data_IF_311380702486
#
_entry.id   IF_311380702486
#
_cell.length_a   1.000
_cell.length_b   1.000
_cell.length_c   1.000
_cell.angle_alpha   90.00
_cell.angle_beta   90.00
_cell.angle_gamma   90.00
#
_symmetry.space_group_name_H-M   'P 1'
#
loop_
_entity.id
_entity.type
_entity.pdbx_description
1 polymer ?
#
# COMPACT_ATOMS: atom_id res chain seq x y z
N UNK A 1 -29.69 52.06 -4.50
CA UNK A 1 -29.04 50.81 -4.07
C UNK A 1 -29.41 49.29 -5.07
N UNK A 2 -29.15 49.14 -5.52
CA UNK A 2 -29.03 47.61 -6.63
C UNK A 2 -28.58 46.60 -5.51
N UNK A 3 -29.38 45.04 -5.68
CA UNK A 3 -29.08 44.25 -4.79
C UNK A 3 -27.67 43.44 -5.53
N UNK A 4 -26.75 42.89 -4.64
CA UNK A 4 -25.48 42.35 -5.03
C UNK A 4 -26.25 41.50 -5.46
N UNK A 5 -25.78 40.38 -6.66
CA UNK A 5 -26.04 39.32 -7.31
C UNK A 5 -25.08 38.65 -6.48
N UNK A 6 -25.73 37.24 -6.04
CA UNK A 6 -25.14 35.60 -5.58
C UNK A 6 -24.62 35.20 -6.64
N UNK A 7 -23.26 35.47 -7.28
CA UNK A 7 -23.23 34.43 -8.51
C UNK A 7 -22.92 33.49 -8.17
N UNK A 8 -23.49 32.04 -8.15
CA UNK A 8 -23.20 31.14 -8.36
C UNK A 8 -22.17 30.43 -8.71
N UNK A 9 -21.00 30.29 -8.47
CA UNK A 9 -19.78 29.65 -9.00
C UNK A 9 -19.32 28.47 -8.07
N UNK A 10 -20.27 27.63 -8.83
CA UNK A 10 -19.59 26.30 -7.64
C UNK A 10 -19.95 25.24 -8.68
N UNK A 11 -20.66 25.13 -9.94
CA UNK A 11 -20.74 24.19 -11.11
C UNK A 11 -19.73 23.78 -12.05
N UNK A 12 -18.63 24.59 -11.94
CA UNK A 12 -17.37 24.45 -12.63
C UNK A 12 -16.02 23.69 -12.16
N UNK A 13 -16.27 23.50 -10.75
CA UNK A 13 -14.81 23.12 -10.20
C UNK A 13 -14.47 21.57 -10.05
N UNK A 14 -15.87 20.68 -10.49
CA UNK A 14 -15.31 19.09 -10.85
C UNK A 14 -14.64 19.18 -11.78
N UNK A 15 -15.05 19.79 -13.14
CA UNK A 15 -14.39 19.76 -14.77
C UNK A 15 -12.98 20.63 -14.52
N UNK A 16 -13.03 21.35 -14.15
CA UNK A 16 -12.03 22.58 -13.81
C UNK A 16 -10.91 21.05 -12.60
N UNK A 17 -11.46 20.96 -12.10
CA UNK A 17 -10.12 19.61 -11.28
C UNK A 17 -10.05 18.22 -11.85
N UNK A 18 -10.69 17.81 -12.74
CA UNK A 18 -10.45 16.72 -14.33
C UNK A 18 -9.25 17.59 -15.24
N UNK A 19 -10.02 18.72 -16.11
CA UNK A 19 -8.62 19.09 -17.09
C UNK A 19 -7.42 19.12 -16.18
N UNK A 20 -6.79 19.51 -14.91
CA UNK A 20 -5.89 19.78 -14.13
C UNK A 20 -5.41 18.50 -14.37
N UNK A 21 -5.80 17.65 -14.44
CA UNK A 21 -4.67 16.18 -14.42
C UNK A 21 -3.83 15.96 -16.03
N UNK A 22 -2.77 15.47 -15.59
CA UNK A 22 -1.59 15.50 -16.55
C UNK A 22 -1.85 13.75 -17.16
N UNK A 23 -1.52 13.59 -18.13
CA UNK A 23 -1.53 11.91 -18.79
C UNK A 23 -1.45 11.31 -17.55
N UNK A 24 0.11 11.58 -17.43
CA UNK A 24 0.50 10.69 -16.52
C UNK A 24 -0.21 10.78 -14.94
N UNK A 25 -0.78 11.77 -14.64
CA UNK A 25 -2.12 11.36 -12.97
C UNK A 25 -2.72 10.71 -13.56
N UNK A 26 -3.47 10.98 -14.50
CA UNK A 26 -4.41 10.41 -15.01
C UNK A 26 -4.54 8.73 -15.52
N UNK A 27 -3.53 8.27 -15.83
CA UNK A 27 -3.17 7.00 -15.43
C UNK A 27 -3.13 6.33 -14.31
N UNK A 28 -2.14 6.94 -13.74
CA UNK A 28 -1.76 6.49 -12.06
C UNK A 28 -3.45 6.21 -11.04
N UNK A 29 -4.81 7.40 -11.73
CA UNK A 29 -5.94 7.35 -10.90
C UNK A 29 -6.37 6.35 -11.77
N UNK A 30 -6.74 5.97 -13.11
CA UNK A 30 -7.61 5.27 -14.05
C UNK A 30 -7.40 3.31 -13.41
N UNK A 31 -6.01 3.71 -13.04
CA UNK A 31 -5.77 1.70 -12.51
C UNK A 31 -6.51 1.53 -11.09
N UNK A 32 -7.09 2.57 -10.34
CA UNK A 32 -7.84 2.75 -9.21
C UNK A 32 -9.24 2.68 -9.92
N UNK A 33 -9.91 2.79 -11.27
CA UNK A 33 -10.98 3.36 -11.49
C UNK A 33 -12.12 1.74 -10.85
N UNK A 34 -11.99 0.98 -10.81
CA UNK A 34 -13.03 0.21 -10.08
C UNK A 34 -13.06 0.64 -8.58
N UNK A 35 -12.20 1.07 -7.85
CA UNK A 35 -12.58 1.39 -6.50
C UNK A 35 -12.61 2.90 -6.44
N UNK A 36 -12.61 4.16 -6.71
CA UNK A 36 -12.20 5.44 -6.83
C UNK A 36 -12.40 5.78 -8.29
N UNK A 37 -13.57 7.29 -7.79
CA UNK A 37 -13.45 8.05 -9.32
C UNK A 37 -12.08 8.67 -9.83
N UNK A 38 -12.29 8.75 -11.27
CA UNK A 38 -10.76 9.40 -11.79
C UNK A 38 -10.21 10.45 -11.09
N UNK A 39 -9.33 10.35 -10.15
CA UNK A 39 -8.50 11.97 -9.67
C UNK A 39 -9.21 11.64 -8.32
N UNK A 40 -9.85 10.68 -7.99
CA UNK A 40 -9.80 11.12 -6.38
C UNK A 40 -8.52 11.18 -5.73
N UNK A 41 -8.74 11.80 -4.61
CA UNK A 41 -7.72 11.51 -3.78
C UNK A 41 -7.13 10.18 -2.46
N UNK A 42 -8.23 9.74 -2.51
CA UNK A 42 -8.79 8.66 -1.92
C UNK A 42 -9.58 7.17 -2.12
N UNK A 43 -9.45 6.14 -1.93
CA UNK A 43 -10.25 4.90 -1.84
C UNK A 43 -10.76 4.91 -0.83
N UNK A 44 -12.22 4.90 -0.96
CA UNK A 44 -12.95 4.98 1.03
C UNK A 44 -13.27 3.51 1.09
N UNK A 45 -13.24 3.37 2.27
CA UNK A 45 -13.65 2.26 3.21
C UNK A 45 -14.84 1.26 2.73
N UNK A 46 -14.62 -0.37 2.65
CA UNK A 46 -16.02 -0.39 2.65
C UNK A 46 -15.55 -1.71 4.20
N UNK A 47 -16.88 -1.87 4.36
CA UNK A 47 -17.28 -3.26 5.56
C UNK A 47 -16.45 -4.52 4.61
N UNK A 48 -16.40 -5.60 5.69
CA UNK A 48 -16.34 -6.96 5.53
C UNK A 48 -17.15 -7.23 3.90
N UNK A 49 -18.70 -7.02 4.64
CA UNK A 49 -19.21 -7.91 3.88
C UNK A 49 -19.86 -7.11 2.14
N UNK A 50 -19.28 -6.15 2.12
CA UNK A 50 -19.16 -5.40 0.84
C UNK A 50 -18.28 -5.82 -0.22
N UNK A 51 -16.76 -5.81 0.96
CA UNK A 51 -15.60 -6.17 0.12
C UNK A 51 -16.09 -7.63 0.10
N UNK A 52 -16.07 -8.17 0.01
CA UNK A 52 -16.66 -10.35 0.18
C UNK A 52 -17.55 -9.85 -1.49
N UNK A 53 -18.04 -9.08 -1.39
CA UNK A 53 -19.53 -9.32 -2.20
C UNK A 53 -18.62 -8.79 -3.72
N UNK A 54 -17.86 -7.53 -3.81
CA UNK A 54 -17.18 -7.28 -4.81
C UNK A 54 -15.86 -7.77 -5.51
N UNK A 55 -15.08 -8.38 -4.20
CA UNK A 55 -14.45 -9.73 -4.85
C UNK A 55 -14.68 -10.70 -5.39
N UNK A 56 -15.99 -11.36 -5.28
CA UNK A 56 -16.93 -12.40 -5.74
C UNK A 56 -17.42 -12.43 -6.94
N UNK A 57 -18.17 -10.77 -7.50
CA UNK A 57 -18.29 -10.16 -8.55
C UNK A 57 -17.13 -10.12 -9.60
N UNK A 58 -16.15 -9.64 -8.84
CA UNK A 58 -14.77 -9.58 -9.97
C UNK A 58 -14.33 -10.76 -10.74
N UNK A 59 -14.71 -12.36 -9.75
CA UNK A 59 -14.76 -13.26 -9.72
C UNK A 59 -15.03 -13.96 -10.93
N UNK A 60 -16.08 -13.55 -10.93
CA UNK A 60 -17.66 -13.95 -11.36
C UNK A 60 -17.94 -15.49 -10.75
N UNK A 61 -18.00 -15.05 -9.67
CA UNK A 61 -18.79 -16.13 -8.70
C UNK A 61 -20.08 -15.82 -7.90
N UNK A 62 -20.63 -17.36 -7.50
CA UNK A 62 -21.97 -16.97 -6.56
C UNK A 62 -21.86 -16.71 -5.16
N UNK A 63 -22.25 -15.60 -4.54
CA UNK A 63 -22.17 -15.09 -3.39
C UNK A 63 -22.80 -16.16 -2.40
N UNK A 64 -23.16 -17.27 -2.78
CA UNK A 64 -24.19 -18.33 -2.15
C UNK A 64 -23.44 -19.06 -1.85
N UNK A 65 -22.51 -19.35 -2.87
CA UNK A 65 -21.61 -20.55 -3.08
C UNK A 65 -20.26 -20.79 -1.92
N UNK A 66 -19.33 -19.50 -1.67
CA UNK A 66 -18.87 -19.48 -0.64
C UNK A 66 -17.66 -17.77 -0.51
N UNK A 67 -17.86 -17.38 0.36
CA UNK A 67 -16.86 -16.17 0.85
C UNK A 67 -16.14 -16.12 1.09
N UNK A 68 -15.13 -15.51 0.43
CA UNK A 68 -13.22 -15.20 0.20
C UNK A 68 -13.16 -15.03 2.04
N UNK A 69 -11.82 -15.35 2.06
CA UNK A 69 -11.45 -14.76 3.13
C UNK A 69 -10.81 -13.41 3.31
N UNK A 70 -11.34 -12.45 3.83
CA UNK A 70 -10.86 -11.05 3.14
C UNK A 70 -11.65 -9.76 3.86
N UNK A 71 -10.23 -9.20 4.77
CA UNK A 71 -10.60 -8.30 5.59
C UNK A 71 -11.68 -7.05 4.94
N UNK A 72 -12.03 -5.92 5.60
CA UNK A 72 -12.63 -4.79 5.22
C UNK A 72 -11.52 -4.36 4.15
N UNK A 73 -12.47 -3.36 3.28
CA UNK A 73 -10.91 -2.57 2.34
C UNK A 73 -11.03 -1.49 3.29
N UNK A 74 -9.71 -1.01 3.53
CA UNK A 74 -9.26 0.46 4.30
C UNK A 74 -9.37 1.57 3.47
N UNK A 75 -9.66 2.67 3.95
CA UNK A 75 -9.41 3.70 3.28
C UNK A 75 -8.24 3.86 2.91
N UNK A 76 -7.77 4.47 1.67
CA UNK A 76 -6.21 4.74 1.37
C UNK A 76 -6.13 5.85 0.43
N UNK A 77 -5.21 6.51 1.39
CA UNK A 77 -5.06 8.19 0.30
C UNK A 77 -4.21 8.05 -0.47
N UNK A 78 -4.51 8.30 -2.17
CA UNK A 78 -3.92 7.73 -3.29
C UNK A 78 -2.67 8.72 -3.60
N UNK A 79 -2.38 8.17 -4.84
CA UNK A 79 -1.19 8.80 -4.95
C UNK A 79 -1.39 10.32 -5.20
N UNK A 80 -2.38 10.86 -6.10
CA UNK A 80 -3.38 12.31 -5.81
C UNK A 80 -3.77 13.01 -4.65
N UNK A 81 -3.76 12.08 -3.79
CA UNK A 81 -3.72 12.28 -2.75
C UNK A 81 -2.46 13.09 -1.98
N UNK A 82 -1.47 12.08 -1.75
CA UNK A 82 -0.45 12.76 -1.22
C UNK A 82 0.33 14.25 -2.34
N UNK A 83 -0.22 13.58 -3.36
CA UNK A 83 0.58 15.17 -4.20
C UNK A 83 1.72 14.70 -4.72
N UNK A 84 1.85 12.96 -5.21
CA UNK A 84 2.68 12.57 -6.32
C UNK A 84 2.97 13.28 -7.66
N UNK A 85 4.26 13.69 -7.75
CA UNK A 85 4.96 13.78 -8.87
C UNK A 85 4.64 13.30 -10.15
N UNK A 86 3.55 12.71 -10.90
CA UNK A 86 3.73 11.65 -11.51
C UNK A 86 4.90 11.50 -13.12
N UNK A 87 5.31 12.60 -13.03
CA UNK A 87 6.14 13.05 -14.55
C UNK A 87 7.91 12.42 -13.63
N UNK A 88 8.44 12.58 -12.32
CA UNK A 88 8.97 11.75 -12.19
C UNK A 88 9.08 9.92 -12.33
N UNK A 89 7.93 9.26 -12.17
CA UNK A 89 8.12 8.07 -12.35
C UNK A 89 8.32 7.21 -13.93
N UNK A 90 8.70 6.05 -14.03
CA UNK A 90 8.02 5.63 -15.23
C UNK A 90 7.07 5.36 -15.77
N UNK A 91 6.27 5.90 -17.22
CA UNK A 91 5.36 5.55 -17.77
C UNK A 91 4.56 4.35 -17.36
N UNK A 92 5.50 3.08 -17.42
CA UNK A 92 4.51 1.88 -17.57
C UNK A 92 4.58 1.50 -16.03
N UNK A 93 3.47 0.44 -15.82
CA UNK A 93 3.39 -0.17 -14.59
C UNK A 93 3.68 -1.38 -14.57
N UNK A 94 4.47 -2.18 -13.92
CA UNK A 94 5.32 -3.50 -14.02
C UNK A 94 4.21 -3.95 -12.38
N UNK A 95 4.25 -5.45 -12.98
CA UNK A 95 2.87 -6.29 -12.48
C UNK A 95 3.66 -7.50 -12.47
N UNK A 96 3.26 -8.38 -10.72
CA UNK A 96 3.69 -9.90 -11.11
C UNK A 96 2.46 -10.57 -10.57
N UNK A 97 2.74 -11.75 -11.35
CA UNK A 97 1.58 -12.51 -11.08
C UNK A 97 0.42 -12.75 -9.63
N UNK A 98 1.06 -12.65 -8.69
CA UNK A 98 0.24 -12.65 -7.46
C UNK A 98 1.10 -11.85 -6.36
N UNK A 99 0.55 -11.63 -5.05
CA UNK A 99 0.41 -11.11 -3.73
C UNK A 99 0.69 -12.67 -3.15
N UNK A 100 1.73 -12.91 -2.54
CA UNK A 100 2.15 -14.09 -1.20
C UNK A 100 2.29 -13.58 -0.19
N UNK A 101 3.25 -12.48 -0.06
CA UNK A 101 3.66 -11.99 0.81
C UNK A 101 3.59 -10.18 1.17
N UNK A 102 3.34 -10.09 2.07
CA UNK A 102 4.01 -8.73 2.47
C UNK A 102 5.07 -8.77 3.52
N UNK A 103 5.79 -7.50 3.47
CA UNK A 103 7.61 -7.49 3.94
C UNK A 103 6.83 -6.30 4.38
N UNK A 104 7.06 -5.98 5.80
CA UNK A 104 6.84 -4.34 6.44
C UNK A 104 8.00 -4.37 6.77
N UNK A 105 8.40 -2.65 6.41
CA UNK A 105 9.59 -2.21 6.55
C UNK A 105 9.25 -0.93 7.93
N UNK A 106 10.20 -0.39 7.97
CA UNK A 106 10.63 1.46 8.71
C UNK A 106 11.11 2.04 7.04
N UNK A 107 10.84 2.96 7.25
CA UNK A 107 11.44 4.19 6.08
C UNK A 107 12.69 4.36 6.65
N UNK A 108 12.90 4.75 7.81
CA UNK A 108 14.22 4.88 8.51
C UNK A 108 14.03 6.17 8.38
N UNK A 109 13.16 7.17 8.63
CA UNK A 109 12.97 8.72 8.70
C UNK A 109 13.19 8.92 10.22
N UNK A 110 12.68 10.18 10.23
CA UNK A 110 12.05 10.78 11.70
C UNK A 110 11.02 10.46 12.41
N UNK A 111 10.68 9.76 13.15
CA UNK A 111 9.36 9.48 14.36
C UNK A 111 8.78 10.97 14.59
N UNK A 112 9.43 12.08 14.73
CA UNK A 112 8.55 13.28 15.27
C UNK A 112 8.10 13.98 13.59
N UNK A 113 7.23 13.76 13.31
CA UNK A 113 6.17 14.12 12.18
C UNK A 113 4.63 14.34 12.76
N UNK A 114 4.21 15.49 12.81
CA UNK A 114 2.56 15.35 12.11
C UNK A 114 1.89 14.65 11.40
N UNK A 115 0.86 14.18 11.71
CA UNK A 115 0.46 12.95 10.23
C UNK A 115 0.06 14.15 9.06
N UNK A 116 -0.36 15.67 9.55
CA UNK A 116 -0.81 16.49 8.21
C UNK A 116 0.56 16.67 7.53
N UNK A 117 1.44 16.39 8.23
CA UNK A 117 2.98 16.31 7.04
C UNK A 117 3.62 15.65 6.41
N UNK A 118 2.50 13.68 6.32
CA UNK A 118 2.98 13.24 5.52
C UNK A 118 3.09 12.75 4.30
N UNK A 119 2.02 13.51 3.39
CA UNK A 119 2.34 14.23 2.14
C UNK A 119 3.69 14.56 1.72
N UNK A 120 4.18 15.55 2.65
CA UNK A 120 5.64 16.16 2.48
C UNK A 120 6.51 14.79 2.62
N UNK A 121 6.41 14.44 3.94
CA UNK A 121 7.66 13.08 3.95
C UNK A 121 7.52 11.85 2.47
N UNK A 122 6.09 11.90 2.30
CA UNK A 122 6.43 10.75 0.87
C UNK A 122 6.77 11.24 -0.25
N UNK A 123 6.43 12.96 -0.80
CA UNK A 123 7.20 13.19 -1.90
C UNK A 123 8.74 13.69 -1.44
N UNK A 124 9.00 13.66 -0.51
CA UNK A 124 10.53 13.78 0.45
C UNK A 124 11.17 12.24 -0.61
N UNK A 125 10.25 11.26 -0.05
CA UNK A 125 11.17 9.72 0.11
C UNK A 125 10.86 9.53 -1.43
N UNK A 126 10.34 10.09 -2.54
CA UNK A 126 9.48 9.45 -3.55
C UNK A 126 10.95 10.07 -3.89
N UNK A 127 11.17 11.45 -4.14
CA UNK A 127 12.20 12.04 -4.66
C UNK A 127 13.56 11.31 -4.34
N UNK A 128 13.56 10.96 -3.40
CA UNK A 128 14.94 10.12 -2.84
C UNK A 128 15.20 8.74 -3.81
N UNK A 129 13.74 8.23 -3.77
CA UNK A 129 13.78 7.11 -4.44
C UNK A 129 13.88 7.00 -5.83
N UNK A 130 13.60 7.90 -6.98
CA UNK A 130 13.64 8.02 -8.32
C UNK A 130 15.41 9.30 -8.51
N UNK A 131 15.46 9.89 -8.04
CA UNK A 131 16.40 10.85 -7.80
C UNK A 131 17.91 10.55 -7.61
N UNK A 132 17.84 9.79 -6.48
CA UNK A 132 19.30 9.59 -5.47
C UNK A 132 19.30 7.76 -5.86
N UNK A 133 18.60 7.19 -5.76
CA UNK A 133 18.24 5.84 -6.06
C UNK A 133 18.25 5.26 -7.85
N UNK A 134 18.03 6.42 -8.39
CA UNK A 134 17.73 5.67 -9.67
C UNK A 134 16.34 4.93 -9.74
N UNK A 135 15.67 4.21 -8.77
CA UNK A 135 14.67 3.74 -9.35
C UNK A 135 13.55 4.51 -10.26
N UNK A 136 12.42 3.45 -10.58
CA UNK A 136 11.81 3.69 -11.53
C UNK A 136 10.29 4.35 -11.16
N UNK A 137 9.72 4.45 -9.28
CA UNK A 137 8.88 5.14 -8.56
C UNK A 137 9.54 4.75 -7.33
N UNK A 138 8.68 5.14 -6.37
CA UNK A 138 8.47 5.05 -5.07
C UNK A 138 8.67 3.27 -4.74
N UNK A 139 9.22 2.96 -4.21
CA UNK A 139 9.61 1.74 -3.69
C UNK A 139 9.02 0.40 -3.11
N UNK A 140 8.08 1.28 -2.12
CA UNK A 140 7.07 0.56 -1.27
C UNK A 140 5.58 0.77 -1.99
N UNK A 141 4.90 -0.98 -1.84
CA UNK A 141 3.66 -0.89 -2.32
C UNK A 141 2.85 0.29 -1.88
N UNK A 142 2.54 0.54 -0.43
CA UNK A 142 2.16 0.88 0.46
C UNK A 142 2.78 1.68 1.70
N UNK A 143 2.74 2.85 2.21
CA UNK A 143 3.30 3.45 3.13
C UNK A 143 2.08 3.39 4.54
N UNK A 144 2.70 3.64 5.48
CA UNK A 144 1.68 3.85 6.64
C UNK A 144 2.21 4.87 7.89
N UNK A 145 1.28 5.75 8.48
CA UNK A 145 2.01 7.02 9.15
C UNK A 145 1.39 6.51 10.47
N UNK A 146 2.18 7.02 11.49
CA UNK A 146 1.99 6.89 13.10
C UNK A 146 0.16 7.17 13.48
N UNK A 147 -0.27 7.74 12.70
CA UNK A 147 -1.71 8.41 13.18
C UNK A 147 -2.93 6.62 12.49
N UNK A 148 -2.23 5.75 11.76
CA UNK A 148 -3.19 5.05 11.35
C UNK A 148 -3.44 4.98 9.48
N UNK A 149 -3.07 6.02 8.65
CA UNK A 149 -3.70 6.27 7.60
C UNK A 149 -2.54 5.49 6.73
N UNK A 150 -3.27 5.08 5.58
CA UNK A 150 -2.85 4.24 4.79
C UNK A 150 -2.36 5.23 3.51
N UNK A 151 -1.89 4.93 2.81
CA UNK A 151 -0.97 5.75 1.30
C UNK A 151 -0.43 4.59 0.61
N UNK A 152 -1.14 5.18 -0.69
CA UNK A 152 -0.91 4.12 -1.76
C UNK A 152 0.58 4.96 -2.24
N UNK A 153 1.62 3.91 -2.56
CA UNK A 153 2.67 3.92 -2.60
C UNK A 153 3.43 4.07 -3.96
N UNK A 154 3.65 2.87 -4.92
CA UNK A 154 3.84 2.58 -6.04
C UNK A 154 2.57 2.56 -6.62
N UNK A 155 2.70 3.41 -8.14
CA UNK A 155 1.68 3.81 -9.10
C UNK A 155 1.65 1.90 -9.56
N UNK A 156 0.32 1.65 -9.68
CA UNK A 156 -0.01 0.66 -10.63
C UNK A 156 -1.43 -0.14 -10.40
N UNK A 157 -2.26 0.59 -9.42
CA UNK A 157 -3.56 -0.09 -8.99
C UNK A 157 -3.27 -0.60 -7.78
N UNK A 158 -3.90 0.07 -6.23
CA UNK A 158 -4.21 -0.39 -5.27
C UNK A 158 -4.08 -2.30 -4.79
N UNK A 159 -5.60 -2.79 -5.73
CA UNK A 159 -6.16 -3.78 -5.53
C UNK A 159 -5.01 -4.76 -6.64
N UNK A 160 -4.16 -4.07 -6.97
CA UNK A 160 -3.41 -4.93 -8.19
C UNK A 160 -2.39 -5.82 -7.81
N UNK A 161 -1.35 -6.52 -8.19
CA UNK A 161 -0.10 -7.17 -7.39
C UNK A 161 1.09 -6.21 -8.70
N UNK A 162 1.78 -5.24 -7.99
CA UNK A 162 2.24 -4.06 -8.62
C UNK A 162 3.34 -4.64 -8.46
N UNK A 163 4.74 -4.74 -8.89
CA UNK A 163 6.39 -4.98 -8.60
C UNK A 163 6.36 -3.68 -8.37
N UNK A 164 7.08 -4.23 -7.14
CA UNK A 164 7.79 -2.85 -5.69
C UNK A 164 9.25 -3.22 -6.17
N UNK A 165 9.83 -2.36 -4.93
CA UNK A 165 11.37 -2.31 -4.78
C UNK A 165 11.80 -2.12 -3.46
N UNK A 166 11.69 -2.49 -2.79
CA UNK A 166 11.47 -3.25 -1.29
C UNK A 166 12.42 -4.12 -0.76
N UNK A 167 12.92 -5.07 -1.12
CA UNK A 167 13.24 -6.32 -0.53
C UNK A 167 14.40 -7.22 -1.91
N UNK A 168 15.58 -6.46 -2.12
CA UNK A 168 16.13 -7.36 -3.33
C UNK A 168 15.54 -9.02 -2.83
N UNK A 169 16.12 -9.15 -3.84
CA UNK A 169 15.49 -10.72 -3.98
C UNK A 169 14.16 -11.37 -4.31
N UNK A 170 13.38 -10.37 -3.52
CA UNK A 170 11.57 -10.86 -3.01
C UNK A 170 10.84 -10.00 -3.41
N UNK A 171 10.98 -9.27 -4.23
CA UNK A 171 10.42 -7.88 -5.05
C UNK A 171 8.83 -8.72 -5.55
N UNK A 172 8.93 -9.89 -6.09
CA UNK A 172 8.08 -10.42 -6.99
C UNK A 172 7.43 -11.47 -6.39
N UNK A 173 5.78 -11.00 -6.38
CA UNK A 173 4.82 -11.93 -5.56
C UNK A 173 4.65 -11.33 -4.09
N UNK A 174 5.12 -10.58 -3.97
CA UNK A 174 5.43 -9.83 -2.77
C UNK A 174 4.67 -8.52 -2.65
N UNK A 175 3.91 -7.77 -1.46
CA UNK A 175 4.12 -6.36 -1.59
C UNK A 175 4.86 -5.87 -0.36
N UNK A 176 5.66 -4.33 -0.50
CA UNK A 176 6.05 -3.89 0.02
C UNK A 176 5.54 -2.87 1.16
N UNK A 177 5.34 -2.85 2.41
CA UNK A 177 4.47 -1.49 3.34
C UNK A 177 6.04 -1.10 4.17
N UNK A 178 5.91 0.11 4.10
CA UNK A 178 6.82 0.81 4.77
C UNK A 178 5.91 1.44 6.09
N UNK A 179 6.49 1.65 7.30
CA UNK A 179 5.73 2.69 8.46
C UNK A 179 6.78 3.39 8.65
N UNK A 180 6.39 4.69 8.37
CA UNK A 180 6.76 6.43 8.38
C UNK A 180 7.46 6.19 9.86
N UNK A 181 9.12 6.35 9.75
CA UNK A 181 9.47 6.33 10.92
C UNK A 181 11.11 5.34 11.27
N UNK A 182 11.44 5.30 12.60
CA UNK A 182 12.59 4.49 12.78
C UNK A 182 12.48 3.41 13.91
N UNK A 183 12.12 2.28 13.99
CA UNK A 183 11.83 1.35 15.12
C UNK A 183 12.83 0.71 15.60
N UNK A 184 14.09 1.16 15.79
CA UNK A 184 14.92 0.17 16.56
C UNK A 184 15.01 0.47 18.00
N UNK A 185 14.79 1.66 18.59
CA UNK A 185 14.47 2.08 20.04
C UNK A 185 13.40 2.75 20.17
N UNK A 186 12.61 3.31 19.20
CA UNK A 186 11.18 3.92 19.53
C UNK A 186 10.22 2.75 19.00
N UNK A 187 9.17 2.18 19.72
CA UNK A 187 8.07 1.12 19.56
C UNK A 187 7.03 1.95 18.31
N UNK A 188 6.42 1.24 17.99
CA UNK A 188 5.30 1.49 16.88
C UNK A 188 4.11 2.14 17.73
N UNK A 189 3.74 2.83 17.45
CA UNK A 189 2.39 3.53 17.74
C UNK A 189 1.48 2.27 17.50
N UNK A 190 0.15 2.01 18.62
CA UNK A 190 -1.08 1.09 18.05
C UNK A 190 -1.48 1.08 16.66
N UNK A 191 -1.61 2.26 16.65
CA UNK A 191 -2.88 2.93 15.45
C UNK A 191 -1.89 2.25 13.89
N UNK A 192 -0.43 2.42 14.08
CA UNK A 192 0.51 1.83 12.79
C UNK A 192 0.65 0.37 12.66
N UNK A 193 0.43 -0.40 13.94
CA UNK A 193 0.39 -1.42 13.92
C UNK A 193 -1.17 -1.96 13.53
N UNK A 194 -2.22 -1.71 13.85
CA UNK A 194 -3.25 -1.97 13.68
C UNK A 194 -3.55 -1.58 11.72
N UNK A 195 -2.86 -0.35 11.51
CA UNK A 195 -3.69 0.00 10.05
C UNK A 195 -2.41 -1.60 9.06
N UNK A 196 -1.13 -1.42 9.35
CA UNK A 196 -0.49 -2.89 8.64
C UNK A 196 -1.50 -4.13 8.75
N UNK A 197 -2.36 -4.67 9.85
CA UNK A 197 -3.31 -5.67 9.92
C UNK A 197 -4.32 -5.49 9.31
N UNK A 198 -5.50 -4.35 8.96
CA UNK A 198 -6.11 -4.14 7.92
C UNK A 198 -5.62 -3.76 6.81
N UNK A 199 -4.49 -3.66 6.39
CA UNK A 199 -4.42 -3.32 4.65
C UNK A 199 -3.64 -4.41 4.94
N UNK A 200 -3.30 -5.42 5.41
CA UNK A 200 -2.84 -6.38 4.92
C UNK A 200 -3.88 -7.63 5.02
N UNK A 201 -5.00 -7.63 5.97
CA UNK A 201 -6.51 -8.56 5.72
C UNK A 201 -7.08 -8.52 4.33
N UNK A 202 -6.97 -7.47 4.05
CA UNK A 202 -7.55 -6.72 2.84
C UNK A 202 -6.43 -7.39 1.63
N UNK A 203 -5.75 -6.62 1.31
CA UNK A 203 -4.87 -6.79 0.27
C UNK A 203 -4.09 -8.34 -0.07
N UNK A 204 -3.80 -9.45 1.14
CA UNK A 204 -3.22 -10.27 0.91
C UNK A 204 -4.89 -11.17 0.67
N UNK A 205 -6.08 -10.73 1.05
CA UNK A 205 -7.25 -11.76 1.02
C UNK A 205 -7.97 -11.68 -0.73
N UNK A 206 -7.41 -10.14 -1.32
CA UNK A 206 -7.26 -9.95 -2.23
C UNK A 206 -7.11 -11.42 -3.45
N UNK A 207 -5.62 -12.10 -2.56
CA UNK A 207 -4.96 -12.82 -3.14
C UNK A 207 -4.91 -14.23 -2.96
N UNK A 208 -5.92 -14.41 -1.57
CA UNK A 208 -6.07 -15.91 -0.94
C UNK A 208 -5.30 -15.92 0.10
N UNK A 209 -4.39 -15.46 0.59
CA UNK A 209 -2.87 -15.72 1.16
C UNK A 209 -3.50 -15.40 2.96
N UNK A 210 -3.03 -15.99 3.62
CA UNK A 210 -3.55 -16.12 4.96
C UNK A 210 -2.37 -15.64 6.23
N UNK A 211 -2.62 -14.59 6.64
CA UNK A 211 -2.07 -13.49 7.50
C UNK A 211 -1.29 -14.52 8.53
N UNK A 212 -1.56 -15.39 9.06
CA UNK A 212 -1.21 -16.29 9.85
C UNK A 212 -0.55 -17.49 9.32
N UNK A 213 -0.33 -17.64 7.91
CA UNK A 213 0.15 -18.69 7.48
C UNK A 213 1.68 -18.48 6.48
N UNK A 214 2.30 -19.26 6.15
CA UNK A 214 3.59 -19.35 5.76
C UNK A 214 3.41 -19.35 4.13
N UNK A 215 4.49 -19.21 3.10
CA UNK A 215 4.35 -19.44 2.10
C UNK A 215 6.43 -19.43 1.43
N UNK A 216 6.37 -19.75 0.10
CA UNK A 216 7.50 -20.10 -0.84
C UNK A 216 7.50 -18.69 -1.65
N UNK A 217 8.63 -18.05 -1.15
CA UNK A 217 9.01 -17.28 -2.35
C UNK A 217 10.69 -17.60 -2.98
N UNK A 218 10.66 -18.01 -4.36
CA UNK A 218 12.26 -17.73 -4.83
C UNK A 218 13.01 -16.55 -4.67
N UNK A 219 13.92 -16.94 -4.32
CA UNK A 219 14.63 -15.82 -4.06
C UNK A 219 15.52 -15.06 -5.45
N UNK A 220 15.22 -14.46 -5.92
CA UNK A 220 16.04 -13.11 -7.25
C UNK A 220 17.70 -12.90 -6.78
N UNK A 221 18.15 -13.20 -5.48
CA UNK A 221 19.41 -13.06 -5.25
C UNK A 221 19.85 -12.15 -4.21
N UNK A 222 20.33 -12.15 -3.15
CA UNK A 222 20.80 -10.84 -2.69
C UNK A 222 21.79 -11.37 -1.52
N UNK A 223 21.26 -10.43 -0.43
CA UNK A 223 23.00 -10.48 1.17
C UNK A 223 22.92 -11.82 2.14
N UNK A 224 21.48 -12.11 2.25
CA UNK A 224 21.06 -13.46 3.05
C UNK A 224 20.24 -14.70 2.13
N UNK A 225 19.79 -14.76 0.85
CA UNK A 225 19.76 -15.69 0.05
C UNK A 225 19.72 -15.59 -1.17
N UNK A 226 20.82 -17.04 -1.85
CA UNK A 226 21.40 -17.18 -3.07
C UNK A 226 20.04 -17.29 -4.01
N UNK A 227 20.78 -16.34 -5.50
CA UNK A 227 19.37 -16.66 -6.82
C UNK A 227 18.88 -17.78 -6.67
N UNK A 228 17.66 -18.18 -6.79
CA UNK A 228 17.01 -19.55 -6.91
C UNK A 228 16.84 -19.93 -6.00
N UNK A 229 17.25 -20.07 -4.76
CA UNK A 229 16.80 -20.65 -3.30
C UNK A 229 15.41 -20.27 -3.07
N UNK A 230 14.21 -21.55 -2.75
CA UNK A 230 12.72 -21.67 -2.52
C UNK A 230 12.78 -21.19 -0.74
N UNK A 231 12.54 -20.26 -0.36
CA UNK A 231 12.68 -19.88 0.97
C UNK A 231 11.28 -19.78 1.58
N UNK A 232 11.21 -20.02 2.54
CA UNK A 232 9.86 -20.48 3.49
C UNK A 232 9.85 -19.22 4.44
N UNK A 233 8.56 -18.21 3.88
CA UNK A 233 8.59 -16.81 4.77
C UNK A 233 7.06 -17.06 5.28
N UNK A 234 7.40 -16.02 6.88
CA UNK A 234 5.88 -15.43 7.06
C UNK A 234 4.75 -14.84 6.06
N UNK A 235 3.65 -14.98 5.65
CA UNK A 235 2.91 -14.00 4.78
C UNK A 235 2.99 -12.85 5.04
N UNK A 236 3.17 -12.12 6.66
CA UNK A 236 3.68 -11.48 6.97
C UNK A 236 4.78 -11.05 7.29
N UNK A 237 6.15 -10.88 6.92
CA UNK A 237 7.31 -10.93 7.49
C UNK A 237 7.56 -9.38 7.19
N UNK A 238 8.96 -9.56 8.25
CA UNK A 238 9.82 -8.00 8.14
C UNK A 238 10.79 -7.62 6.82
N UNK A 239 11.28 -6.67 6.34
CA UNK A 239 12.30 -6.94 5.34
C UNK A 239 13.51 -7.78 5.77
N UNK A 240 13.80 -7.73 6.97
CA UNK A 240 15.16 -8.61 7.75
C UNK A 240 14.77 -10.21 7.24
N UNK A 241 13.56 -10.84 7.04
CA UNK A 241 13.63 -12.40 6.71
C UNK A 241 13.80 -12.47 5.77
N UNK A 242 13.83 -11.26 4.54
CA UNK A 242 14.64 -11.43 3.08
C UNK A 242 15.61 -10.78 2.73
N UNK A 243 16.09 -10.39 3.76
CA UNK A 243 17.59 -9.21 3.71
C UNK A 243 18.02 -9.18 4.90
N UNK A 244 19.29 -9.14 4.73
CA UNK A 244 20.49 -9.04 5.80
C UNK A 244 20.36 -7.31 6.23
N UNK A 245 19.20 -7.12 7.37
CA UNK A 245 18.91 -5.47 7.74
C UNK A 245 18.95 -5.79 8.88
N UNK A 246 18.70 -4.38 9.57
CA UNK A 246 17.83 -3.99 10.74
C UNK A 246 16.42 -3.45 10.57
N UNK A 247 16.34 -3.24 9.07
CA UNK A 247 14.41 -2.48 8.86
C UNK A 247 13.85 -4.64 9.17
N UNK A 248 12.42 -4.01 9.75
CA UNK A 248 11.50 -2.92 10.24
C UNK A 248 11.65 -2.08 11.64
N UNK A 249 13.51 -2.56 12.51
CA UNK A 249 13.71 -2.26 13.62
C UNK A 249 12.90 -2.95 14.37
N UNK A 250 14.24 -3.64 15.25
CA UNK A 250 13.67 -4.49 16.29
C UNK A 250 12.09 -4.54 16.44
N UNK A 251 11.33 -3.44 17.21
CA UNK A 251 10.31 -2.95 17.87
C UNK A 251 9.25 -3.00 17.37
N UNK A 252 9.52 -2.47 15.81
CA UNK A 252 8.16 -3.01 14.78
C UNK A 252 8.34 -5.03 14.53
N UNK A 253 9.22 -5.19 14.09
CA UNK A 253 9.53 -6.39 14.39
C UNK A 253 8.47 -7.37 15.13
N UNK A 254 8.71 -7.16 16.65
CA UNK A 254 8.17 -7.87 17.26
C UNK A 254 6.64 -7.60 17.47
N UNK A 255 6.42 -6.65 16.87
CA UNK A 255 4.73 -6.36 16.46
C UNK A 255 3.87 -7.12 15.69
N UNK A 256 5.15 -7.87 14.47
CA UNK A 256 4.41 -8.36 13.24
C UNK A 256 3.61 -10.27 13.82
N UNK A 257 4.05 -10.39 15.00
CA UNK A 257 2.87 -11.43 15.05
C UNK A 257 1.45 -10.60 15.67
N UNK A 258 1.80 -9.85 16.11
CA UNK A 258 0.18 -8.93 16.78
C UNK A 258 -0.39 -9.04 15.44
N UNK A 259 0.17 -8.34 14.53
CA UNK A 259 -0.41 -8.15 13.37
C UNK A 259 -1.27 -8.92 12.29
N UNK A 260 -0.19 -10.50 12.25
CA UNK A 260 -1.01 -11.28 11.96
C UNK A 260 -2.09 -12.33 12.70
N UNK A 261 -2.25 -11.96 13.76
CA UNK A 261 -3.16 -12.29 14.38
C UNK A 261 -4.52 -11.03 13.89
N UNK A 262 -4.21 -9.99 14.01
CA UNK A 262 -5.37 -9.14 13.86
C UNK A 262 -5.78 -9.42 12.35
N UNK A 263 -4.88 -9.16 11.96
CA UNK A 263 -5.14 -9.06 10.34
C UNK A 263 -6.42 -10.43 9.97
N UNK A 264 -6.25 -11.79 10.43
CA UNK A 264 -6.41 -13.07 10.17
C UNK A 264 -8.06 -12.74 10.59
N UNK A 265 -8.32 -12.29 11.98
CA UNK A 265 -9.42 -12.24 12.68
C UNK A 265 -10.39 -11.00 11.99
N UNK A 266 -9.45 -9.89 11.24
CA UNK A 266 -9.94 -9.14 10.14
C UNK A 266 -10.90 -9.90 9.21
N UNK A 267 -10.06 -11.31 8.11
CA UNK A 267 -10.34 -12.00 7.41
C UNK A 267 -11.14 -12.91 7.77
N UNK A 268 -11.81 -12.99 8.81
CA UNK A 268 -12.92 -14.34 9.57
C UNK A 268 -12.32 -15.46 9.92
N UNK A 269 -10.97 -15.63 9.85
CA UNK A 269 -10.65 -16.41 10.14
C UNK A 269 -9.86 -16.77 11.40
#
# INVERSE_FOLDING_TARGET
GAPARADGVQAGLPDAAASLLTAESAAASAVNADLAPLGATAVTPLDRAHTQADLVAARGGDLTKARPYVGPRPGIVTRRGWGADESLRERNFAYTRTVKAAFVHHSATGNNYRCSQVPSVLRSIYRYHVKSSGWRDFGYNFAVDKCGNIYEGRAGGVAKAVLGAHTLGFNSNSMGIAVLGTFTSAGPPKAAVTAVAKLTAWKLGLFGANPRGKTYLKSGGGNLYRKGSNVRLNVISGHRDGFATECPGRLLYKKLGTARSVAARLQGR
#
